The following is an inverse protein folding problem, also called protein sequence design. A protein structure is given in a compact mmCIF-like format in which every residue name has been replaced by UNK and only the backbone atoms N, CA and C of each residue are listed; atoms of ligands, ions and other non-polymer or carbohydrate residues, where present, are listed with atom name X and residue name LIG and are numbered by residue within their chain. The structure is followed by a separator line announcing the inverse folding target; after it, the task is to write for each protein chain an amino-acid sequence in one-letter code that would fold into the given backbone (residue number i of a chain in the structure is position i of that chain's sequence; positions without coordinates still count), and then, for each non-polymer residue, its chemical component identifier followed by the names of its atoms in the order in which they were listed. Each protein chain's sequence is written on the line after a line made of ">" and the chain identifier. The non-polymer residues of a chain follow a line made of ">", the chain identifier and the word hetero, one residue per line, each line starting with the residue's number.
data_IF_422842130746
#
_entry.id   IF_422842130746
#
_cell.length_a   1.000
_cell.length_b   1.000
_cell.length_c   1.000
_cell.angle_alpha   90.00
_cell.angle_beta   90.00
_cell.angle_gamma   90.00
#
_symmetry.space_group_name_H-M   'P 1'
#
loop_
_entity.id
_entity.type
_entity.pdbx_description
1 polymer ?
#
# COMPACT_ATOMS: atom_id res chain seq x y z
N UNK A 1 24.48 -7.78 3.96
CA UNK A 1 24.18 -5.91 3.35
C UNK A 1 22.46 -6.08 3.91
N UNK A 2 21.97 -4.78 4.38
CA UNK A 2 20.53 -4.53 4.94
C UNK A 2 19.99 -3.81 3.33
N UNK A 3 18.69 -4.54 3.01
CA UNK A 3 17.93 -3.74 2.24
C UNK A 3 18.08 -2.35 2.19
N UNK A 4 18.14 -1.46 1.59
CA UNK A 4 17.75 -0.09 1.47
C UNK A 4 16.88 0.47 0.78
N UNK A 5 15.88 0.78 1.50
CA UNK A 5 14.67 1.70 1.14
C UNK A 5 14.24 3.33 1.30
N UNK A 6 13.53 3.55 0.46
CA UNK A 6 13.34 5.34 0.47
C UNK A 6 11.41 5.04 0.71
N UNK A 7 11.01 5.77 1.50
CA UNK A 7 9.77 5.71 1.51
C UNK A 7 9.21 7.01 1.63
N UNK A 8 8.28 7.48 0.67
CA UNK A 8 7.68 8.73 0.44
C UNK A 8 6.36 8.49 0.03
N UNK A 9 5.17 10.02 0.73
CA UNK A 9 4.21 10.06 0.27
C UNK A 9 4.30 10.60 -1.30
N UNK A 10 2.72 9.49 -1.68
CA UNK A 10 2.56 9.74 -3.06
C UNK A 10 1.50 11.60 -3.24
N UNK A 11 1.15 12.04 -2.53
CA UNK A 11 0.59 13.08 -2.01
C UNK A 11 0.77 13.56 -0.18
N UNK A 12 0.92 14.94 0.04
CA UNK A 12 0.94 15.26 1.20
C UNK A 12 -0.59 15.59 1.70
N UNK A 13 -0.99 15.09 3.04
CA UNK A 13 -2.03 15.23 2.95
C UNK A 13 -2.24 16.20 3.76
N UNK A 14 -0.66 17.28 4.45
CA UNK A 14 -1.01 18.77 4.72
C UNK A 14 -1.07 19.38 3.81
N UNK A 15 -0.55 19.71 2.68
CA UNK A 15 -0.17 20.90 1.48
C UNK A 15 -0.90 20.27 0.61
N UNK A 16 -2.05 19.11 0.53
CA UNK A 16 -2.34 18.39 -0.82
C UNK A 16 -1.12 18.13 -1.84
N UNK A 17 -0.16 18.49 -2.15
CA UNK A 17 1.13 18.68 -2.99
C UNK A 17 1.56 16.69 -3.34
N UNK A 18 1.16 16.75 -4.40
CA UNK A 18 1.38 15.07 -5.49
C UNK A 18 3.22 15.14 -5.46
N UNK A 19 3.74 14.52 -4.98
CA UNK A 19 5.27 14.28 -5.56
C UNK A 19 5.22 13.33 -6.90
N UNK A 20 6.09 14.04 -7.41
CA UNK A 20 7.00 13.34 -8.62
C UNK A 20 7.48 11.99 -8.46
N UNK A 21 6.31 11.32 -7.97
CA UNK A 21 6.85 9.46 -7.90
C UNK A 21 7.70 9.01 -8.52
N UNK A 22 7.49 8.45 -9.43
CA UNK A 22 7.54 8.09 -10.49
C UNK A 22 9.41 8.23 -11.06
N UNK A 23 9.13 9.70 -10.92
CA UNK A 23 11.17 10.43 -11.20
C UNK A 23 11.79 9.92 -9.89
N UNK A 24 11.14 10.14 -8.67
CA UNK A 24 12.11 9.47 -7.69
C UNK A 24 12.14 8.14 -7.60
N UNK A 25 11.51 7.44 -7.92
CA UNK A 25 11.62 5.78 -7.93
C UNK A 25 12.56 5.30 -8.86
N UNK A 26 12.31 5.60 -10.03
CA UNK A 26 13.14 5.56 -11.24
C UNK A 26 14.99 5.94 -10.93
N UNK A 27 15.25 6.90 -10.14
CA UNK A 27 16.53 7.11 -8.98
C UNK A 27 16.88 6.67 -8.49
N UNK A 28 16.22 6.07 -7.51
CA UNK A 28 16.37 5.39 -6.39
C UNK A 28 16.40 3.88 -6.48
N UNK A 29 15.96 2.94 -7.76
CA UNK A 29 16.16 2.25 -8.10
C UNK A 29 17.13 1.75 -8.39
N UNK A 30 17.50 3.31 -9.80
CA UNK A 30 19.22 3.12 -10.40
C UNK A 30 20.06 2.89 -9.63
N UNK A 31 20.19 3.74 -7.88
CA UNK A 31 21.25 3.12 -7.11
C UNK A 31 20.85 2.13 -5.91
N UNK A 32 20.05 0.92 -6.57
CA UNK A 32 19.45 -0.07 -5.74
C UNK A 32 19.05 -0.18 -4.24
N UNK A 33 17.97 1.14 -4.55
CA UNK A 33 16.96 1.19 -3.37
C UNK A 33 15.82 0.69 -3.93
N UNK A 34 15.03 0.25 -2.57
CA UNK A 34 13.81 -0.22 -2.88
C UNK A 34 12.67 1.02 -2.60
N UNK A 35 11.57 1.33 -2.68
CA UNK A 35 11.10 2.32 -2.86
C UNK A 35 9.75 1.99 -2.66
N UNK A 36 9.14 2.60 -1.41
CA UNK A 36 7.83 2.66 -0.63
C UNK A 36 7.06 3.70 -1.13
N UNK A 37 5.97 3.47 -1.52
CA UNK A 37 4.93 4.93 -1.73
C UNK A 37 3.80 4.71 -0.61
N UNK A 38 3.65 5.77 0.11
CA UNK A 38 2.72 6.12 0.69
C UNK A 38 1.54 6.86 -0.39
N UNK A 39 0.41 5.47 -0.43
CA UNK A 39 -0.51 6.44 -1.01
C UNK A 39 -2.22 6.65 -0.39
N UNK A 40 -1.66 6.76 0.48
CA UNK A 40 -2.97 6.71 1.98
C UNK A 40 -3.55 8.21 1.52
N UNK A 41 -2.85 8.95 1.09
CA UNK A 41 -3.35 10.72 0.40
C UNK A 41 -3.91 10.91 -0.95
N UNK A 42 -2.78 9.87 -1.65
CA UNK A 42 -3.21 10.14 -3.38
C UNK A 42 -4.45 9.27 -3.58
N UNK A 43 -4.36 7.88 -3.10
CA UNK A 43 -5.51 7.06 -3.75
C UNK A 43 -7.12 7.98 -3.97
N UNK A 44 -7.13 8.78 -2.91
CA UNK A 44 -8.41 8.64 -2.76
C UNK A 44 -8.68 10.50 -3.56
N UNK A 45 -7.70 10.96 -4.47
CA UNK A 45 -7.76 11.88 -5.54
C UNK A 45 -8.15 11.65 -6.99
N UNK A 46 -8.39 10.89 -7.17
CA UNK A 46 -9.25 10.01 -8.56
C UNK A 46 -8.01 8.34 -8.27
N UNK A 47 -8.00 7.87 -7.55
CA UNK A 47 -7.06 6.47 -7.86
C UNK A 47 -5.56 6.42 -7.86
N UNK A 48 -5.33 5.16 -7.80
CA UNK A 48 -3.74 5.39 -7.98
C UNK A 48 -3.51 4.13 -9.51
N UNK A 49 -3.12 4.40 -10.31
CA UNK A 49 -2.12 3.46 -10.95
C UNK A 49 -0.89 3.21 -10.36
N UNK A 50 -0.93 1.69 -10.28
CA UNK A 50 0.45 1.30 -9.71
C UNK A 50 1.48 1.36 -10.69
N UNK A 51 1.38 0.73 -12.16
CA UNK A 51 2.36 0.67 -12.83
C UNK A 51 3.20 1.64 -13.12
N UNK A 52 2.34 2.90 -13.49
CA UNK A 52 3.18 4.44 -13.68
C UNK A 52 3.85 4.94 -12.51
N UNK A 53 3.28 4.55 -10.88
CA UNK A 53 4.23 4.73 -9.52
C UNK A 53 5.89 4.41 -9.84
N UNK A 54 5.85 3.38 -10.91
CA UNK A 54 7.25 2.78 -10.83
C UNK A 54 7.66 2.21 -9.28
N UNK A 55 7.16 1.69 -7.97
CA UNK A 55 7.49 1.64 -6.93
C UNK A 55 7.14 0.17 -6.88
N UNK A 56 8.37 -0.24 -5.58
CA UNK A 56 8.45 -1.28 -4.89
C UNK A 56 7.23 -1.99 -4.42
N UNK A 57 7.02 -0.82 -3.21
CA UNK A 57 5.65 -1.08 -2.47
C UNK A 57 5.01 -0.31 -2.55
N UNK A 58 3.40 -0.18 -2.15
CA UNK A 58 2.48 1.13 -1.92
C UNK A 58 1.61 0.31 -0.91
N UNK A 59 1.69 1.66 -0.28
CA UNK A 59 0.46 1.64 1.17
C UNK A 59 -0.78 2.55 0.80
N UNK A 60 -1.97 1.73 1.04
CA UNK A 60 -2.98 2.12 0.79
C UNK A 60 -3.60 2.07 1.65
N UNK A 61 -4.81 3.09 2.52
CA UNK A 61 -5.84 3.15 3.67
C UNK A 61 -7.58 3.16 2.37
N UNK A 62 -8.14 1.75 2.71
CA UNK A 62 -9.67 1.81 1.77
C UNK A 62 -10.67 2.37 2.40
N UNK A 63 -10.64 3.15 3.45
CA UNK A 63 -11.18 4.16 4.29
C UNK A 63 -11.49 5.54 3.94
N UNK A 64 -10.06 5.86 3.33
CA UNK A 64 -9.90 7.63 3.05
C UNK A 64 -10.73 7.56 1.46
N UNK A 65 -10.43 6.24 0.40
CA UNK A 65 -10.99 6.46 -0.41
C UNK A 65 -12.69 6.65 -0.87
N UNK A 66 -12.89 5.51 -0.01
CA UNK A 66 -14.77 5.14 -0.24
C UNK A 66 -15.17 5.03 0.94
N UNK A 67 -14.85 5.72 2.72
CA UNK A 67 -15.40 6.20 3.95
C UNK A 67 -15.39 4.62 4.46
N UNK A 68 -15.92 3.86 3.93
CA UNK A 68 -15.89 2.35 4.71
C UNK A 68 -15.20 1.26 4.03
N UNK A 69 -14.98 0.13 4.26
CA UNK A 69 -14.74 -0.21 6.06
C UNK A 69 -13.59 0.39 6.27
N UNK A 70 -13.41 1.05 8.48
CA UNK A 70 -12.26 1.06 8.67
C UNK A 70 -11.80 -0.12 8.81
N UNK A 71 -10.20 -0.11 9.87
CA UNK A 71 -9.40 -1.40 10.18
C UNK A 71 -8.81 -2.13 8.94
N UNK A 72 -8.95 -1.80 7.69
CA UNK A 72 -8.37 -2.26 6.69
C UNK A 72 -7.55 -1.47 5.52
N UNK A 73 -6.39 -1.67 5.16
CA UNK A 73 -5.36 -1.53 4.28
C UNK A 73 -5.30 -2.33 3.34
N UNK A 74 -4.16 -2.14 1.81
CA UNK A 74 -3.37 -2.68 1.60
C UNK A 74 -1.96 -2.26 1.75
N UNK A 75 -0.93 -3.17 1.56
CA UNK A 75 0.22 -3.72 1.21
C UNK A 75 0.51 -4.24 0.01
N UNK A 76 0.37 -3.10 -1.34
CA UNK A 76 0.84 -3.79 -2.81
C UNK A 76 2.27 -3.61 -2.28
N UNK A 77 2.74 -5.04 -3.42
CA UNK A 77 4.16 -5.01 -3.68
C UNK A 77 4.64 -6.04 -4.74
N UNK A 78 5.59 -5.65 -5.29
CA UNK A 78 6.20 -6.30 -6.94
C UNK A 78 6.42 -7.76 -6.23
N UNK A 79 6.31 -8.79 -6.86
CA UNK A 79 6.64 -10.34 -6.40
C UNK A 79 8.09 -10.18 -5.96
N UNK A 80 9.02 -9.41 -6.91
CA UNK A 80 10.09 -9.71 -6.68
C UNK A 80 10.67 -8.83 -5.92
N UNK A 81 10.03 -7.61 -5.25
CA UNK A 81 10.41 -6.89 -4.28
C UNK A 81 9.66 -7.82 -2.42
N UNK A 82 8.54 -8.35 -2.94
CA UNK A 82 7.85 -9.22 -2.04
C UNK A 82 8.86 -10.31 -1.46
N UNK A 83 9.76 -11.21 -2.16
CA UNK A 83 10.47 -11.84 -2.23
C UNK A 83 11.92 -11.68 -1.39
N UNK A 84 11.91 -10.14 -1.46
CA UNK A 84 13.60 -10.05 -0.81
C UNK A 84 13.09 -9.73 1.32
N UNK A 85 11.65 -9.06 0.95
CA UNK A 85 11.44 -9.28 2.63
C UNK A 85 11.43 -10.67 3.43
N UNK A 86 12.15 -10.18 4.78
CA UNK A 86 12.03 -11.21 5.82
C UNK A 86 11.48 -11.38 7.08
N UNK A 87 11.18 -12.47 6.87
CA UNK A 87 9.78 -12.23 8.40
C UNK A 87 10.52 -13.12 9.03
N UNK A 88 10.70 -12.66 10.28
CA UNK A 88 11.73 -13.56 11.51
C UNK A 88 10.69 -14.18 12.15
N UNK A 89 9.59 -14.01 12.21
CA UNK A 89 8.40 -14.94 13.02
C UNK A 89 7.33 -15.75 11.78
N UNK A 90 6.79 -16.59 12.33
CA UNK A 90 5.43 -17.30 11.83
C UNK A 90 4.61 -17.10 12.79
N UNK A 91 3.37 -17.12 12.17
CA UNK A 91 1.89 -17.12 12.72
C UNK A 91 1.30 -18.45 12.03
N UNK A 92 -0.19 -18.17 12.69
CA UNK A 92 -1.42 -19.35 12.12
C UNK A 92 -1.99 -18.38 10.56
N UNK A 93 -2.03 -19.27 9.62
CA UNK A 93 -2.22 -18.79 8.72
C UNK A 93 -1.26 -18.22 7.24
N UNK A 94 0.00 -18.51 8.10
CA UNK A 94 1.44 -18.48 7.08
C UNK A 94 1.79 -19.63 7.31
N UNK A 95 1.75 -20.99 7.91
CA UNK A 95 2.39 -21.84 7.70
C UNK A 95 1.55 -23.07 6.93
N UNK A 96 1.99 -23.85 5.86
CA UNK A 96 1.04 -24.31 4.93
C UNK A 96 1.73 -26.03 6.13
N UNK A 97 2.34 -26.51 6.66
CA UNK A 97 2.50 -27.84 7.39
C UNK A 97 3.48 -27.66 8.19
N UNK A 98 2.98 -28.44 9.27
CA UNK A 98 3.66 -28.76 10.60
C UNK A 98 4.19 -30.00 10.29
N UNK A 99 5.46 -30.35 10.62
CA UNK A 99 6.03 -31.22 10.30
C UNK A 99 6.84 -31.62 11.43
N UNK A 100 6.48 -32.70 12.85
CA UNK A 100 7.62 -33.21 13.61
C UNK A 100 7.68 -34.61 13.42
N UNK A 101 9.18 -34.48 12.79
CA UNK A 101 9.28 -35.93 11.85
C UNK A 101 10.06 -36.91 13.09
N UNK A 102 10.30 -36.42 14.10
CA UNK A 102 10.80 -36.92 15.37
C UNK A 102 10.44 -36.49 16.93
N UNK A 103 9.41 -35.91 16.63
CA UNK A 103 9.29 -35.67 18.25
C UNK A 103 10.03 -35.16 19.15
N UNK A 104 10.40 -34.03 18.44
CA UNK A 104 11.24 -33.54 18.60
C UNK A 104 10.91 -31.66 18.56
N UNK A 105 11.88 -31.03 17.40
CA UNK A 105 10.96 -29.82 17.07
C UNK A 105 10.37 -29.49 16.20
N UNK A 106 9.00 -29.03 16.01
CA UNK A 106 8.16 -28.53 15.04
C UNK A 106 8.37 -27.71 13.60
N UNK A 107 9.17 -28.44 12.64
CA UNK A 107 9.42 -27.64 11.68
C UNK A 107 8.36 -26.61 10.51
N UNK A 108 8.24 -25.14 10.84
CA UNK A 108 6.69 -24.89 10.32
C UNK A 108 7.17 -24.61 8.79
N UNK A 109 6.67 -25.29 7.66
CA UNK A 109 6.63 -25.26 6.22
C UNK A 109 5.88 -24.14 6.03
N UNK A 110 6.41 -22.63 5.60
CA UNK A 110 5.29 -21.49 5.39
C UNK A 110 5.40 -21.55 3.77
N UNK A 111 4.54 -20.76 3.84
CA UNK A 111 4.15 -20.17 2.67
C UNK A 111 5.18 -19.76 1.53
N UNK A 112 5.20 -19.43 0.19
CA UNK A 112 6.15 -19.29 -0.53
C UNK A 112 6.75 -17.39 0.05
N UNK A 113 7.23 -16.41 0.14
CA UNK A 113 7.82 -15.71 0.25
C UNK A 113 7.02 -14.62 -0.52
N UNK A 114 6.52 -15.03 -1.85
CA UNK A 114 6.26 -14.08 -3.30
C UNK A 114 4.63 -14.04 -2.73
N UNK A 115 4.07 -15.42 -2.22
CA UNK A 115 2.83 -15.12 -1.72
C UNK A 115 2.23 -14.26 -0.16
N UNK A 116 0.75 -13.70 -1.05
CA UNK A 116 0.19 -12.65 0.30
C UNK A 116 0.61 -13.36 1.90
N UNK A 117 -0.23 -14.52 1.64
CA UNK A 117 -0.57 -15.68 2.47
C UNK A 117 0.57 -15.93 3.54
N UNK A 118 2.04 -15.43 3.18
CA UNK A 118 3.53 -15.47 4.23
C UNK A 118 3.03 -14.61 4.99
N UNK A 119 2.28 -12.87 4.60
CA UNK A 119 2.44 -12.00 5.50
C UNK A 119 1.09 -11.88 5.75
N UNK A 120 0.00 -12.32 5.31
CA UNK A 120 -1.32 -12.47 6.47
C UNK A 120 -1.12 -13.07 7.67
N UNK A 121 -0.73 -12.62 9.03
CA UNK A 121 -1.04 -13.33 10.14
C UNK A 121 -2.51 -13.06 10.56
N UNK A 122 -2.36 -15.15 11.33
CA UNK A 122 -4.14 -15.47 11.75
C UNK A 122 -5.41 -14.96 10.83
N UNK A 123 -6.47 -14.59 11.47
CA UNK A 123 -7.61 -14.79 10.51
C UNK A 123 -7.61 -13.59 10.23
N UNK A 124 -7.32 -13.72 8.66
CA UNK A 124 -7.68 -12.00 7.76
C UNK A 124 -8.90 -11.50 8.41
N UNK A 125 -9.19 -10.13 8.08
CA UNK A 125 -10.28 -9.63 7.54
C UNK A 125 -11.53 -9.61 6.87
N UNK A 126 -11.70 -10.82 6.82
CA UNK A 126 -12.60 -11.59 5.62
C UNK A 126 -13.71 -10.59 5.32
N UNK A 127 -14.38 -10.42 6.39
CA UNK A 127 -15.38 -9.38 6.32
C UNK A 127 -15.47 -8.12 5.64
N UNK A 128 -13.99 -7.06 6.13
CA UNK A 128 -13.72 -5.85 5.12
C UNK A 128 -13.48 -6.25 3.90
N UNK A 129 -12.33 -7.03 3.90
CA UNK A 129 -12.33 -7.65 2.34
C UNK A 129 -12.90 -7.40 1.53
N UNK A 130 -14.33 -8.47 1.95
CA UNK A 130 -15.39 -8.54 0.57
C UNK A 130 -16.44 -6.80 0.50
N UNK A 131 -16.21 -6.17 1.51
CA UNK A 131 -16.72 -4.87 1.90
C UNK A 131 -15.77 -3.94 0.52
N UNK A 132 -14.11 -4.10 1.09
CA UNK A 132 -13.58 -3.16 -0.10
C UNK A 132 -13.77 -3.47 -1.29
N UNK A 133 -13.89 -4.84 -1.85
CA UNK A 133 -14.29 -4.98 -3.12
C UNK A 133 -15.59 -4.36 -3.47
N UNK A 134 -16.61 -4.57 -2.87
CA UNK A 134 -17.82 -3.23 -3.15
C UNK A 134 -17.37 -1.70 -3.34
N UNK A 135 -16.46 -1.45 -2.26
CA UNK A 135 -15.78 0.45 -2.67
C UNK A 135 -15.00 0.35 -3.57
N UNK A 136 -14.37 -0.68 -3.90
CA UNK A 136 -14.09 -0.12 -5.31
C UNK A 136 -14.45 -0.78 -6.53
N UNK A 137 -15.79 -1.17 -6.53
CA UNK A 137 -16.82 -1.78 -7.88
C UNK A 137 -17.24 -0.03 -8.00
N UNK A 138 -17.75 0.64 -6.49
CA UNK A 138 -18.78 1.74 -6.30
C UNK A 138 -17.54 2.63 -7.34
N UNK A 139 -16.24 3.22 -6.29
CA UNK A 139 -15.45 4.23 -6.95
C UNK A 139 -15.11 3.92 -8.14
N UNK A 140 -14.62 3.00 -9.06
CA UNK A 140 -15.01 2.67 -10.52
C UNK A 140 -16.16 3.30 -11.46
N UNK A 141 -17.33 3.02 -10.50
CA UNK A 141 -18.52 3.46 -11.56
C UNK A 141 -18.85 4.83 -11.69
N UNK A 142 -17.84 5.29 -10.47
CA UNK A 142 -17.98 7.00 -10.49
C UNK A 142 -17.30 7.64 -11.55
N UNK A 143 -16.00 6.67 -11.73
CA UNK A 143 -14.75 7.52 -12.44
C UNK A 143 -13.71 8.03 -11.81
N UNK A 144 -12.50 7.49 -12.52
CA UNK A 144 -11.46 8.08 -11.40
C UNK A 144 -10.88 9.69 -11.71
N UNK A 145 -11.39 9.96 -13.38
CA UNK A 145 -11.00 11.29 -13.58
C UNK A 145 -12.28 12.11 -13.80
N UNK A 146 -13.39 11.30 -13.25
CA UNK A 146 -14.10 12.56 -12.39
C UNK A 146 -13.86 13.19 -10.90
N UNK A 147 -13.75 11.69 -10.23
CA UNK A 147 -13.31 12.13 -8.69
C UNK A 147 -12.05 13.40 -8.74
N UNK A 148 -10.93 12.71 -9.96
CA UNK A 148 -9.90 13.81 -9.98
C UNK A 148 -9.78 15.17 -10.56
N UNK A 149 -11.11 15.65 -11.53
CA UNK A 149 -11.55 16.57 -11.77
C UNK A 149 -12.59 17.21 -10.79
N UNK A 150 -13.23 16.59 -10.08
CA UNK A 150 -14.35 17.24 -9.07
C UNK A 150 -13.41 17.83 -7.90
N UNK A 151 -12.51 16.76 -7.40
CA UNK A 151 -11.65 17.14 -5.93
C UNK A 151 -10.46 18.46 -6.53
N UNK A 152 -9.85 18.58 -7.94
CA UNK A 152 -9.37 19.64 -8.31
C UNK A 152 -10.03 20.89 -8.24
N UNK A 153 -11.37 21.09 -8.76
CA UNK A 153 -12.12 22.05 -8.94
C UNK A 153 -12.55 22.88 -7.65
N UNK A 154 -12.81 21.56 -6.68
CA UNK A 154 -13.44 22.44 -5.31
C UNK A 154 -11.93 22.87 -4.73
N UNK A 155 -10.98 22.05 -5.28
CA UNK A 155 -9.23 22.75 -4.27
C UNK A 155 -9.19 24.01 -5.15
N UNK A 156 -9.21 24.42 -6.30
CA UNK A 156 -9.33 25.67 -7.31
C UNK A 156 -10.17 26.62 -6.55
N UNK A 157 -11.76 26.56 -6.42
CA UNK A 157 -13.04 26.96 -5.72
C UNK A 157 -12.49 27.64 -4.20
N UNK A 158 -11.94 26.66 -3.40
CA UNK A 158 -11.65 27.33 -1.87
C UNK A 158 -10.08 28.11 -1.92
N UNK A 159 -10.54 29.24 -0.97
CA UNK A 159 -9.23 30.16 -0.88
C UNK A 159 -7.90 29.42 -0.34
N UNK A 160 -6.48 29.55 -1.20
CA UNK A 160 -5.20 29.28 0.17
C UNK A 160 -5.27 29.19 1.18
N UNK A 161 -5.00 27.74 1.55
CA UNK A 161 -4.97 27.81 3.05
C UNK A 161 -3.83 28.80 3.66
N UNK A 162 -3.95 29.66 4.98
CA UNK A 162 -3.33 30.35 5.34
C UNK A 162 -1.57 30.16 5.58
N UNK A 163 -1.08 30.87 5.40
CA UNK A 163 0.52 30.46 5.41
C UNK A 163 0.75 29.67 6.78
N UNK A 164 2.04 28.48 6.67
CA UNK A 164 1.96 27.93 7.96
C UNK A 164 3.13 28.23 9.17
N UNK A 165 2.85 28.40 9.96
CA UNK A 165 3.99 29.66 10.90
C UNK A 165 5.45 28.76 10.73
N UNK A 166 6.33 29.49 10.60
CA UNK A 166 8.03 28.99 10.65
C UNK A 166 7.35 27.85 11.93
N UNK A 167 8.54 26.59 11.08
CA UNK A 167 9.20 25.80 12.33
C UNK A 167 10.28 26.02 13.53
#
# INVERSE_FOLDING_TARGET
>A
GGGRLVALPGQSNSSGIKHPVRACAEACRGEGWDVLVDAAALAPSGGVDLASLGADFVSVSFYKIFGYPTGIGALVARRDALSRLRKPWFAGGTVRLVSDPRGGEAVPLMHPRASHEHWEDGTTNFQGALAVRLGVEWFEGIGRADVAAHAECLAEWLPPPPPHPPL
#
